data_IF_115348505866
#
_entry.id   IF_115348505866
#
_cell.length_a   1.000
_cell.length_b   1.000
_cell.length_c   1.000
_cell.angle_alpha   90.00
_cell.angle_beta   90.00
_cell.angle_gamma   90.00
#
_symmetry.space_group_name_H-M   'P 1'
#
loop_
_entity.id
_entity.type
_entity.pdbx_description
1 polymer ?
#
# COMPACT_ATOMS: atom_id res chain seq x y z
N UNK A 1 0.82 -25.34 -20.16
CA UNK A 1 0.70 -23.60 -19.70
C UNK A 1 0.62 -23.79 -18.28
N UNK A 2 1.59 -23.99 -17.63
CA UNK A 2 1.50 -24.15 -15.99
C UNK A 2 1.12 -22.80 -15.39
N UNK A 3 0.22 -22.79 -14.58
CA UNK A 3 0.13 -21.56 -14.12
C UNK A 3 1.05 -20.88 -13.89
N UNK A 4 1.33 -19.60 -14.28
CA UNK A 4 2.04 -18.80 -13.68
C UNK A 4 2.05 -18.29 -11.53
N UNK A 5 2.80 -19.32 -11.50
CA UNK A 5 3.03 -18.23 -10.24
C UNK A 5 3.99 -17.35 -10.63
N UNK A 6 3.28 -16.10 -10.36
CA UNK A 6 3.81 -14.88 -10.41
C UNK A 6 4.54 -14.54 -8.89
N UNK A 7 6.11 -14.52 -9.29
CA UNK A 7 7.21 -14.46 -8.82
C UNK A 7 6.76 -13.56 -7.38
N UNK A 8 7.11 -14.23 -6.10
CA UNK A 8 6.96 -13.75 -4.78
C UNK A 8 7.24 -12.08 -4.73
N UNK A 9 8.59 -11.34 -5.80
CA UNK A 9 8.82 -10.14 -5.88
C UNK A 9 7.68 -9.41 -6.71
N UNK A 10 7.15 -10.19 -8.06
CA UNK A 10 6.06 -9.43 -8.86
C UNK A 10 4.82 -9.15 -8.11
N UNK A 11 4.87 -10.09 -7.25
CA UNK A 11 3.10 -9.64 -6.01
C UNK A 11 3.30 -8.63 -5.28
N UNK A 12 4.85 -8.47 -4.48
CA UNK A 12 4.79 -7.55 -3.46
C UNK A 12 5.11 -5.95 -4.49
N UNK A 13 5.95 -6.39 -5.29
CA UNK A 13 5.68 -5.08 -6.67
C UNK A 13 3.91 -4.75 -6.64
N UNK A 14 3.23 -5.22 -7.20
CA UNK A 14 2.30 -5.23 -7.74
C UNK A 14 1.06 -4.52 -6.56
N UNK A 15 1.32 -5.72 -5.39
CA UNK A 15 0.87 -4.45 -3.96
C UNK A 15 1.06 -3.28 -3.44
N UNK A 16 2.94 -2.74 -3.81
CA UNK A 16 3.26 -2.00 -3.42
C UNK A 16 2.52 -0.48 -4.46
N UNK A 17 2.59 -1.21 -5.76
CA UNK A 17 2.16 0.06 -6.91
C UNK A 17 0.69 0.02 -6.76
N UNK A 18 -0.27 -0.43 -5.97
CA UNK A 18 -1.44 -0.75 -5.50
C UNK A 18 -2.33 0.33 -4.68
N UNK A 19 -1.35 0.18 -3.44
CA UNK A 19 -1.25 0.60 -2.27
C UNK A 19 -0.54 2.14 -2.79
N UNK A 20 0.28 2.30 -3.41
CA UNK A 20 0.56 3.61 -3.81
C UNK A 20 -0.22 4.52 -4.19
N UNK A 21 -0.88 4.22 -5.69
CA UNK A 21 -2.40 4.83 -6.43
C UNK A 21 -3.58 4.57 -5.62
N UNK A 22 -3.66 4.04 -4.56
CA UNK A 22 -4.62 4.57 -3.43
C UNK A 22 -4.37 5.21 -2.67
N UNK A 23 -3.26 5.18 -2.18
CA UNK A 23 -2.93 6.16 -0.97
C UNK A 23 -3.08 7.73 -2.18
N UNK A 24 -2.62 8.28 -3.06
CA UNK A 24 -2.42 9.21 -4.13
C UNK A 24 -3.69 9.72 -4.53
N UNK A 25 -4.79 9.04 -4.94
CA UNK A 25 -6.04 9.13 -5.07
C UNK A 25 -6.88 9.98 -4.04
N UNK A 26 -6.60 8.96 -2.63
CA UNK A 26 -7.25 9.55 -1.31
C UNK A 26 -6.54 10.96 -0.84
N UNK A 27 -5.28 11.08 -1.18
CA UNK A 27 -4.60 12.68 -1.04
C UNK A 27 -5.23 13.72 -1.94
N UNK A 28 -5.76 13.27 -2.84
CA UNK A 28 -6.52 13.98 -3.82
C UNK A 28 -7.67 14.64 -3.74
N UNK A 29 -8.43 13.58 -3.43
CA UNK A 29 -9.81 13.80 -2.64
C UNK A 29 -9.35 14.82 -1.75
N UNK A 30 -8.71 14.56 -0.54
CA UNK A 30 -8.63 15.18 0.67
C UNK A 30 -8.12 17.18 0.34
N UNK A 31 -7.43 17.10 -0.58
CA UNK A 31 -7.10 18.37 -0.56
C UNK A 31 -8.77 19.48 -0.95
N UNK A 32 -9.63 18.71 -1.41
CA UNK A 32 -10.94 19.45 -1.23
C UNK A 32 -12.06 18.91 -0.34
N UNK A 33 -11.55 18.23 1.17
CA UNK A 33 -12.13 17.75 2.56
C UNK A 33 -11.81 19.19 3.66
N UNK A 34 -12.59 19.10 4.25
CA UNK A 34 -12.59 20.34 5.57
C UNK A 34 -11.00 19.65 5.83
N UNK A 35 -9.86 20.92 6.96
CA UNK A 35 -8.64 20.35 7.44
C UNK A 35 -9.01 19.88 8.80
N UNK A 36 -10.20 19.55 9.67
CA UNK A 36 -10.44 18.85 10.57
C UNK A 36 -10.50 17.40 9.91
N UNK A 37 -11.00 16.77 8.85
CA UNK A 37 -10.79 15.52 8.43
C UNK A 37 -9.55 14.80 8.02
N UNK A 38 -8.73 16.00 7.93
CA UNK A 38 -7.22 15.26 7.14
C UNK A 38 -6.57 14.87 8.65
N UNK A 39 -6.85 15.33 9.42
CA UNK A 39 -5.72 13.99 10.59
C UNK A 39 -6.14 12.97 10.31
N UNK A 40 -7.05 12.64 10.72
CA UNK A 40 -7.88 11.16 10.37
C UNK A 40 -7.89 10.34 8.86
N UNK A 41 -7.70 10.68 8.20
CA UNK A 41 -7.46 10.42 6.73
C UNK A 41 -6.12 10.25 6.97
N UNK A 42 -5.11 10.95 7.13
CA UNK A 42 -3.11 10.92 7.66
C UNK A 42 -3.35 9.89 8.69
N UNK A 43 -3.56 9.31 9.60
CA UNK A 43 -3.82 8.31 10.43
C UNK A 43 -3.72 6.96 9.64
N UNK A 44 -5.05 7.07 8.91
CA UNK A 44 -5.52 5.77 8.35
C UNK A 44 -4.69 4.98 7.17
N UNK A 45 -4.18 6.39 6.71
CA UNK A 45 -3.35 6.15 5.44
C UNK A 45 -1.48 5.91 5.65
N UNK A 46 -1.45 6.10 7.29
CA UNK A 46 -0.29 6.05 7.97
C UNK A 46 -0.13 4.13 8.55
N UNK A 47 -1.34 3.85 9.32
CA UNK A 47 -1.68 2.97 8.98
C UNK A 47 -1.57 1.53 7.69
N UNK A 48 -2.23 2.06 7.07
CA UNK A 48 -2.34 1.02 5.56
C UNK A 48 -0.85 1.17 5.06
N UNK A 49 0.20 1.99 4.93
CA UNK A 49 1.34 2.26 4.39
C UNK A 49 2.40 1.47 5.71
N UNK A 50 1.78 1.61 6.81
CA UNK A 50 2.64 0.69 7.89
C UNK A 50 2.73 -0.84 7.85
N UNK A 51 0.86 -0.98 7.65
CA UNK A 51 0.79 -2.48 7.40
C UNK A 51 1.20 -3.39 6.08
N UNK A 52 1.60 -2.39 4.87
CA UNK A 52 1.61 -2.77 3.66
C UNK A 52 3.64 -3.17 3.35
N UNK A 53 4.25 -2.17 4.12
CA UNK A 53 5.75 -2.02 4.36
C UNK A 53 5.85 -3.41 5.34
N UNK A 54 5.08 -3.70 6.34
CA UNK A 54 5.51 -4.52 6.78
C UNK A 54 5.09 -6.48 6.73
N UNK A 55 4.49 -6.40 5.47
CA UNK A 55 3.56 -7.62 4.91
C UNK A 55 4.71 -7.76 3.75
N UNK A 56 5.45 -6.30 3.13
CA UNK A 56 6.94 -6.84 2.52
C UNK A 56 7.67 -6.99 3.06
N UNK A 57 8.56 -6.77 4.01
CA UNK A 57 9.65 -7.22 4.86
C UNK A 57 9.31 -8.48 5.33
N UNK A 58 7.87 -9.19 5.77
CA UNK A 58 8.07 -10.35 5.91
C UNK A 58 8.22 -11.31 5.07
N UNK A 59 7.58 -11.11 3.58
CA UNK A 59 7.76 -11.80 2.42
C UNK A 59 9.30 -11.53 1.71
N UNK A 60 10.10 -10.42 2.11
CA UNK A 60 11.05 -10.48 1.91
C UNK A 60 12.17 -12.15 2.83
N UNK A 61 12.04 -11.33 3.88
CA UNK A 61 12.63 -12.63 4.83
C UNK A 61 11.75 -13.94 4.77
N UNK A 62 10.83 -14.20 4.25
CA UNK A 62 10.35 -15.40 4.14
C UNK A 62 10.91 -16.34 2.78
N UNK A 63 11.03 -15.71 1.74
CA UNK A 63 11.74 -15.82 0.74
C UNK A 63 13.62 -16.16 0.96
N UNK A 64 14.17 -16.26 1.85
CA UNK A 64 15.76 -16.84 2.18
C UNK A 64 15.86 -17.88 2.91
#
# INVERSE_FOLDING_TARGET
>A
MDPQETDPEEQAEALAEQTLRSTRERLAALDSAPTTEHVAVFDTLHQELSGVLGALDQDANTSR
#
